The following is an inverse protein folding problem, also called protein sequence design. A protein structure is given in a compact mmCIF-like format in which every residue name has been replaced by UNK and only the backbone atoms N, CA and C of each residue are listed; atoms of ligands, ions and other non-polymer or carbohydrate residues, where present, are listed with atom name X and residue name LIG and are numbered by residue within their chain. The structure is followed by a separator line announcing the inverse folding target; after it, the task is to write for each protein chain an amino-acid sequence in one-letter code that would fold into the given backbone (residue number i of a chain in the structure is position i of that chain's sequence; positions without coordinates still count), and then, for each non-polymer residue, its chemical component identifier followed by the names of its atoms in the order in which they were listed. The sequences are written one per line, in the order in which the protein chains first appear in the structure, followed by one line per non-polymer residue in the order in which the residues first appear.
data_IF_573587420601
#
_entry.id   IF_573587420601
#
_cell.length_a   1.000
_cell.length_b   1.000
_cell.length_c   1.000
_cell.angle_alpha   90.00
_cell.angle_beta   90.00
_cell.angle_gamma   90.00
#
_symmetry.space_group_name_H-M   'P 1'
#
loop_
_entity.id
_entity.type
_entity.pdbx_description
1 polymer ?
#
# COMPACT_ATOMS: atom_id res chain seq x y z
N UNK A 1 -2.12 -25.94 45.59
CA UNK A 1 -2.47 -24.31 45.10
C UNK A 1 -1.43 -23.50 45.48
N UNK A 2 -1.19 -22.94 44.34
CA UNK A 2 -0.61 -21.41 44.10
C UNK A 2 -0.04 -21.64 42.27
N UNK A 3 -1.40 -21.10 41.39
CA UNK A 3 -0.95 -20.30 40.13
C UNK A 3 0.16 -19.99 39.56
N UNK A 4 0.47 -20.91 38.88
CA UNK A 4 1.39 -20.37 37.33
C UNK A 4 0.17 -19.70 36.09
N UNK A 5 -0.13 -18.39 36.55
CA UNK A 5 -0.64 -17.90 35.74
C UNK A 5 0.12 -17.44 34.55
N UNK A 6 0.47 -18.29 33.51
CA UNK A 6 0.55 -17.91 32.37
C UNK A 6 0.68 -16.68 31.61
N UNK A 7 0.91 -15.61 31.55
CA UNK A 7 0.57 -14.47 31.54
C UNK A 7 0.94 -14.07 29.82
N UNK A 8 0.49 -14.72 28.20
CA UNK A 8 0.52 -14.43 27.31
C UNK A 8 0.47 -12.92 26.59
N UNK A 9 1.30 -12.35 26.91
CA UNK A 9 1.22 -11.16 26.25
C UNK A 9 1.35 -11.33 24.95
N UNK A 10 -0.11 -10.86 24.22
CA UNK A 10 -0.20 -10.72 22.65
C UNK A 10 0.29 -9.38 22.60
N UNK A 11 1.22 -9.32 22.02
CA UNK A 11 2.04 -8.18 21.16
C UNK A 11 0.63 -7.76 20.05
N UNK A 12 0.13 -6.70 20.13
CA UNK A 12 -1.07 -6.51 18.80
C UNK A 12 0.04 -5.16 18.24
N UNK A 13 0.69 -5.93 17.62
CA UNK A 13 1.29 -5.08 16.40
C UNK A 13 0.74 -4.74 15.85
N UNK A 14 0.33 -3.18 15.98
CA UNK A 14 -0.24 -2.28 15.42
C UNK A 14 0.67 -2.41 13.65
N UNK A 15 0.35 -2.76 12.62
CA UNK A 15 0.49 -2.49 11.53
C UNK A 15 0.24 -1.08 11.24
N UNK A 16 0.80 0.08 11.52
CA UNK A 16 0.60 1.21 10.69
C UNK A 16 1.14 0.93 8.97
N UNK A 17 -0.17 0.73 8.39
CA UNK A 17 -0.12 0.99 6.93
C UNK A 17 0.19 2.12 6.22
N UNK A 18 1.66 2.35 6.50
CA UNK A 18 2.43 3.78 5.61
C UNK A 18 1.40 3.77 4.31
N UNK A 19 0.88 5.08 3.73
CA UNK A 19 0.52 5.35 2.61
C UNK A 19 1.24 4.41 1.56
N UNK A 20 0.95 3.39 0.82
CA UNK A 20 1.53 2.75 0.00
C UNK A 20 1.40 3.33 -1.48
N UNK A 21 2.72 4.18 -1.88
CA UNK A 21 3.12 4.74 -2.99
C UNK A 21 4.18 3.84 -4.10
N UNK A 22 4.36 3.92 -4.56
CA UNK A 22 4.69 3.17 -5.86
C UNK A 22 5.43 4.21 -6.80
N UNK A 23 6.63 4.55 -7.47
CA UNK A 23 7.05 5.29 -8.49
C UNK A 23 7.68 4.32 -9.42
N UNK A 24 7.62 3.94 -10.90
CA UNK A 24 7.72 2.87 -11.55
C UNK A 24 8.59 4.11 -12.88
N UNK A 25 9.50 3.78 -13.68
CA UNK A 25 10.62 4.41 -14.14
C UNK A 25 11.06 3.74 -15.66
N UNK A 26 10.73 4.16 -16.94
CA UNK A 26 11.28 3.27 -17.62
C UNK A 26 12.04 4.50 -18.70
N UNK A 27 13.03 4.61 -18.88
CA UNK A 27 13.74 5.50 -19.76
C UNK A 27 13.13 7.03 -19.55
N UNK A 28 12.10 7.66 -20.42
CA UNK A 28 11.85 8.64 -20.34
C UNK A 28 10.81 9.15 -19.54
N UNK A 29 9.89 8.00 -19.37
CA UNK A 29 8.95 7.66 -18.75
C UNK A 29 8.17 7.52 -17.44
N UNK A 30 7.08 7.68 -16.99
CA UNK A 30 7.23 7.78 -14.70
C UNK A 30 5.70 7.09 -15.10
N UNK A 31 5.33 6.34 -14.18
CA UNK A 31 4.07 5.60 -13.76
C UNK A 31 3.97 5.69 -12.02
N UNK A 32 3.19 5.92 -11.87
CA UNK A 32 2.63 6.25 -10.13
C UNK A 32 1.69 5.13 -9.98
N UNK A 33 1.81 4.34 -9.03
CA UNK A 33 0.58 3.57 -8.29
C UNK A 33 0.48 3.81 -6.91
N UNK A 34 -0.80 4.08 -6.23
CA UNK A 34 -0.97 4.87 -5.20
C UNK A 34 -1.99 4.32 -4.74
N UNK A 35 -1.54 3.96 -3.14
CA UNK A 35 -3.01 3.41 -2.65
C UNK A 35 -3.79 4.85 -1.75
N UNK A 36 -5.12 4.88 -2.01
CA UNK A 36 -5.90 5.63 -1.57
C UNK A 36 -6.94 5.51 -0.50
N UNK A 37 -7.07 5.93 0.67
CA UNK A 37 -8.10 5.60 1.38
C UNK A 37 -9.05 6.72 1.43
N UNK A 38 -9.99 6.65 1.92
CA UNK A 38 -11.40 7.07 1.60
C UNK A 38 -11.80 8.31 3.34
N UNK A 39 -11.55 7.24 4.41
CA UNK A 39 -11.94 7.39 5.20
C UNK A 39 -10.72 7.63 6.51
N UNK A 40 -10.66 8.57 6.78
CA UNK A 40 -9.47 9.02 8.25
C UNK A 40 -9.63 7.66 9.27
N UNK A 41 -8.50 6.70 9.36
CA UNK A 41 -8.50 5.82 10.11
C UNK A 41 -8.95 4.79 9.90
N UNK A 42 -9.42 4.51 8.58
CA UNK A 42 -10.30 3.32 7.80
C UNK A 42 -9.10 2.63 7.08
N UNK A 43 -8.57 1.59 7.06
CA UNK A 43 -7.86 0.75 6.39
C UNK A 43 -8.70 -0.61 5.28
N UNK A 44 -9.74 -0.70 5.12
CA UNK A 44 -10.85 -0.97 4.35
C UNK A 44 -11.16 -0.43 3.15
N UNK A 45 -11.76 0.97 3.42
CA UNK A 45 -11.92 1.88 2.12
C UNK A 45 -11.17 2.09 1.36
N UNK A 46 -10.71 1.61 0.57
CA UNK A 46 -9.48 2.35 -0.36
C UNK A 46 -9.78 1.88 -2.04
N UNK A 47 -8.74 2.91 -3.02
CA UNK A 47 -8.56 2.17 -3.82
C UNK A 47 -6.93 2.18 -4.52
N UNK A 48 -7.00 1.95 -5.67
CA UNK A 48 -5.65 1.39 -6.13
C UNK A 48 -5.43 2.43 -7.58
N UNK A 49 -4.65 3.95 -7.38
CA UNK A 49 -5.20 4.72 -8.68
C UNK A 49 -3.34 4.95 -8.80
N UNK A 50 -3.69 4.54 -10.58
CA UNK A 50 -2.68 4.34 -11.54
C UNK A 50 -2.38 5.33 -12.36
N UNK A 51 -1.36 6.37 -12.34
CA UNK A 51 -1.33 6.89 -12.95
C UNK A 51 0.06 6.92 -14.12
N UNK A 52 -0.20 7.60 -15.72
CA UNK A 52 0.81 7.77 -16.63
C UNK A 52 0.75 8.93 -17.45
N UNK A 53 1.16 9.47 -17.68
CA UNK A 53 1.62 10.12 -19.01
C UNK A 53 0.41 11.28 -18.70
N UNK A 54 0.08 12.00 -17.51
CA UNK A 54 -0.90 13.03 -16.92
C UNK A 54 -2.26 12.07 -16.38
N UNK A 55 -2.71 11.01 -17.17
CA UNK A 55 -4.06 9.87 -17.32
C UNK A 55 -3.86 9.17 -15.55
N UNK A 56 -4.79 9.56 -15.01
CA UNK A 56 -5.02 8.69 -13.76
C UNK A 56 -6.31 7.55 -14.01
N UNK A 57 -6.40 6.42 -13.58
CA UNK A 57 -7.28 5.34 -13.78
C UNK A 57 -7.28 4.24 -12.59
N UNK A 58 -8.36 4.62 -11.94
CA UNK A 58 -8.89 3.32 -10.98
C UNK A 58 -8.38 1.88 -11.01
N UNK A 59 -7.61 1.14 -10.93
CA UNK A 59 -7.54 -0.04 -10.91
C UNK A 59 -7.96 -1.21 -10.28
N UNK A 60 -8.63 -0.66 -8.42
CA UNK A 60 -9.37 -1.61 -7.80
C UNK A 60 -9.79 -0.63 -6.78
N UNK A 61 -10.52 -0.92 -6.16
CA UNK A 61 -11.36 -0.54 -4.71
C UNK A 61 -11.84 -1.72 -3.85
N UNK A 62 -11.74 -1.51 -2.42
CA UNK A 62 -12.14 -2.11 -1.62
C UNK A 62 -12.96 -1.21 -0.72
N UNK A 63 -14.17 -1.59 0.31
CA UNK A 63 -14.87 -1.43 1.08
C UNK A 63 -14.06 -1.69 2.58
N UNK A 64 -14.49 -3.07 2.32
CA UNK A 64 -14.64 -4.30 3.99
C UNK A 64 -13.41 -4.84 3.79
N UNK A 65 -12.07 -4.65 3.53
CA UNK A 65 -11.02 -5.74 2.85
C UNK A 65 -9.73 -5.30 3.49
N UNK A 66 -9.20 -5.33 4.41
CA UNK A 66 -7.89 -4.97 5.13
C UNK A 66 -6.77 -5.29 4.27
N UNK A 67 -5.95 -4.62 3.85
CA UNK A 67 -4.84 -4.89 3.10
C UNK A 67 -5.09 -5.19 1.42
N UNK A 68 -6.04 -4.96 1.05
CA UNK A 68 -6.33 -5.69 -0.27
C UNK A 68 -5.77 -4.74 -1.15
N UNK A 69 -5.94 -3.00 -1.45
CA UNK A 69 -5.59 -2.60 -2.04
C UNK A 69 -3.55 -2.52 -2.00
N UNK A 70 -3.42 -2.93 -0.86
CA UNK A 70 -1.59 -2.66 -0.64
C UNK A 70 -1.01 -3.92 -1.57
N UNK A 71 -2.10 -5.32 -1.44
CA UNK A 71 -1.16 -6.31 -2.21
C UNK A 71 -1.78 -6.22 -3.71
N UNK A 72 -2.25 -5.60 -4.04
CA UNK A 72 -2.50 -5.14 -5.19
C UNK A 72 -2.24 -4.35 -6.13
N UNK A 73 -1.96 -3.09 -5.47
CA UNK A 73 -0.27 -2.01 -5.77
C UNK A 73 0.98 -2.61 -5.64
N UNK A 74 1.46 -3.35 -4.11
CA UNK A 74 2.80 -4.33 -4.87
C UNK A 74 2.56 -5.36 -5.94
N UNK A 75 1.69 -6.07 -6.27
CA UNK A 75 1.87 -6.87 -7.20
C UNK A 75 1.80 -6.47 -8.75
N UNK A 76 1.04 -5.46 -8.85
CA UNK A 76 0.90 -4.38 -10.00
C UNK A 76 2.52 -3.98 -10.15
N UNK A 77 2.99 -3.44 -9.33
CA UNK A 77 4.36 -2.92 -8.95
C UNK A 77 5.01 -4.46 -9.46
N UNK A 78 4.96 -5.03 -9.46
CA UNK A 78 5.66 -6.03 -9.53
C UNK A 78 5.66 -6.85 -11.03
N UNK A 79 4.42 -6.67 -11.60
CA UNK A 79 4.35 -6.46 -12.81
C UNK A 79 4.65 -5.91 -14.22
N UNK A 80 4.68 -4.57 -13.06
CA UNK A 80 5.77 -3.26 -13.91
C UNK A 80 7.42 -3.80 -14.23
N UNK A 81 7.65 -4.32 -13.21
CA UNK A 81 8.86 -4.42 -13.11
C UNK A 81 9.27 -5.80 -13.97
N UNK A 82 8.86 -6.59 -13.70
CA UNK A 82 8.69 -8.00 -14.93
C UNK A 82 8.67 -7.56 -16.63
N UNK A 83 8.10 -5.97 -16.66
CA UNK A 83 7.71 -5.86 -17.90
C UNK A 83 9.17 -4.58 -18.22
N UNK A 84 10.54 -4.57 -17.60
CA UNK A 84 11.26 -3.75 -17.56
C UNK A 84 11.23 -2.45 -17.10
N UNK A 85 10.17 -2.21 -15.94
CA UNK A 85 10.13 -1.09 -15.20
C UNK A 85 10.80 -0.81 -13.52
N UNK A 86 11.42 0.02 -13.73
CA UNK A 86 12.40 0.25 -12.05
C UNK A 86 11.40 0.97 -11.30
N UNK A 87 10.95 0.03 -10.23
CA UNK A 87 9.76 0.65 -9.36
C UNK A 87 10.60 1.14 -7.55
N UNK A 88 9.87 1.73 -7.18
CA UNK A 88 10.37 2.06 -6.07
C UNK A 88 9.50 2.53 -4.99
N UNK A 89 9.35 2.03 -3.83
CA UNK A 89 8.31 2.35 -2.99
C UNK A 89 8.96 4.18 -2.57
N UNK A 90 7.50 4.80 -2.24
CA UNK A 90 7.80 6.14 -1.72
C UNK A 90 7.34 6.20 -0.49
N UNK A 91 8.34 6.18 0.65
CA UNK A 91 8.17 6.21 2.01
C UNK A 91 8.00 7.74 2.31
N UNK A 92 6.37 7.85 2.69
CA UNK A 92 6.12 9.35 3.05
C UNK A 92 6.76 9.81 4.82
N UNK A 93 8.36 9.55 4.49
CA UNK A 93 9.40 10.17 5.43
C UNK A 93 9.44 11.44 5.03
N UNK A 94 8.54 12.51 4.91
CA UNK A 94 8.83 13.79 5.86
C UNK A 94 7.39 15.04 5.31
N UNK A 95 6.74 15.22 6.56
CA UNK A 95 6.17 15.83 7.17
C UNK A 95 7.28 16.61 8.34
N UNK A 96 8.19 17.63 8.18
CA UNK A 96 8.54 18.72 9.06
C UNK A 96 7.43 19.45 8.95
#
# INVERSE_FOLDING_TARGET
MKHILLLILAVISFQTYAQSKYVCTKAHAERDVEVIYHAPGSQTLCEVKYTKQHQSDILWSAQHKVGYCETKAQKFTEKLASFGWSCYAVNDELKS
#
